data_IF_277275238579
#
_entry.id   IF_277275238579
#
_cell.length_a   1.000
_cell.length_b   1.000
_cell.length_c   1.000
_cell.angle_alpha   90.00
_cell.angle_beta   90.00
_cell.angle_gamma   90.00
#
_symmetry.space_group_name_H-M   'P 1'
#
loop_
_entity.id
_entity.type
_entity.pdbx_description
1 polymer ?
#
# COMPACT_ATOMS: atom_id res chain seq x y z
N UNK A 1 -33.96 5.89 -20.69
CA UNK A 1 -33.15 6.32 -19.40
C UNK A 1 -31.85 5.75 -19.56
N UNK A 2 -31.10 7.09 -19.37
CA UNK A 2 -29.50 6.53 -19.46
C UNK A 2 -29.32 5.81 -18.30
N UNK A 3 -28.74 4.69 -18.39
CA UNK A 3 -27.85 4.07 -17.00
C UNK A 3 -26.66 4.50 -16.07
N UNK A 4 -27.41 5.47 -15.47
CA UNK A 4 -26.24 5.90 -14.62
C UNK A 4 -24.98 5.53 -14.11
N UNK A 5 -24.00 6.08 -14.71
CA UNK A 5 -22.39 5.75 -14.83
C UNK A 5 -22.31 5.62 -13.48
N UNK A 6 -21.58 4.15 -13.13
CA UNK A 6 -20.87 3.74 -11.69
C UNK A 6 -20.06 4.51 -11.83
N UNK A 7 -19.92 5.58 -10.87
CA UNK A 7 -18.39 6.54 -10.93
C UNK A 7 -18.02 5.37 -9.53
N UNK A 8 -16.16 5.39 -10.10
CA UNK A 8 -15.18 5.01 -9.38
C UNK A 8 -15.51 5.65 -7.81
N UNK A 9 -14.83 4.85 -6.37
CA UNK A 9 -15.05 5.48 -5.22
C UNK A 9 -13.85 6.74 -5.06
N UNK A 10 -12.74 7.22 -6.02
CA UNK A 10 -12.01 8.28 -6.14
C UNK A 10 -12.34 9.04 -7.05
N UNK A 11 -11.97 10.36 -7.03
CA UNK A 11 -12.04 11.31 -8.51
C UNK A 11 -10.82 10.62 -9.83
N UNK A 12 -11.47 11.59 -10.52
CA UNK A 12 -10.57 10.89 -11.87
C UNK A 12 -9.45 10.88 -12.16
N UNK A 13 -8.96 11.95 -12.08
CA UNK A 13 -7.82 12.48 -11.37
C UNK A 13 -6.38 10.89 -10.59
N UNK A 14 -7.88 11.26 -9.09
CA UNK A 14 -6.55 10.55 -8.57
C UNK A 14 -6.46 8.54 -8.75
N UNK A 15 -7.74 8.17 -9.78
CA UNK A 15 -7.68 6.76 -10.35
C UNK A 15 -6.59 6.98 -11.58
N UNK A 16 -6.34 8.01 -12.36
CA UNK A 16 -6.14 7.64 -13.40
C UNK A 16 -3.76 8.01 -13.21
N UNK A 17 -4.13 8.82 -11.15
CA UNK A 17 -2.27 8.67 -10.98
C UNK A 17 -2.05 7.27 -10.53
N UNK A 18 -3.53 6.28 -10.01
CA UNK A 18 -3.33 5.24 -9.49
C UNK A 18 -2.98 4.42 -10.57
N UNK A 19 -3.21 4.53 -12.08
CA UNK A 19 -3.24 3.66 -12.99
C UNK A 19 -1.85 4.21 -13.55
N UNK A 20 -1.41 5.24 -13.61
CA UNK A 20 0.40 5.77 -13.85
C UNK A 20 1.06 5.48 -13.04
N UNK A 21 0.81 5.38 -11.41
CA UNK A 21 1.64 4.61 -10.78
C UNK A 21 1.83 3.38 -10.75
N UNK A 22 1.05 2.61 -10.99
CA UNK A 22 0.87 1.05 -11.46
C UNK A 22 1.54 1.01 -12.67
N UNK A 23 1.40 1.78 -13.74
CA UNK A 23 2.27 1.82 -14.73
C UNK A 23 3.71 1.44 -14.59
N UNK A 24 4.37 2.71 -13.34
CA UNK A 24 5.67 3.09 -13.29
C UNK A 24 6.48 1.77 -12.80
N UNK A 25 5.46 1.63 -11.86
CA UNK A 25 5.81 -0.11 -11.07
C UNK A 25 6.21 -0.99 -11.29
N UNK A 26 5.09 -1.28 -12.75
CA UNK A 26 5.78 -2.40 -13.58
C UNK A 26 6.88 -2.09 -14.63
N UNK A 27 7.40 -0.93 -14.96
CA UNK A 27 8.26 -0.06 -15.35
C UNK A 27 9.86 -0.53 -14.65
N UNK A 28 9.64 -0.14 -13.68
CA UNK A 28 11.04 -0.13 -12.11
C UNK A 28 11.06 -1.66 -11.60
N UNK A 29 10.02 -2.35 -11.85
CA UNK A 29 10.24 -3.78 -11.06
C UNK A 29 10.57 -4.91 -12.59
N UNK A 30 10.28 -4.42 -13.62
CA UNK A 30 10.34 -5.22 -14.49
C UNK A 30 9.62 -6.25 -14.59
N UNK A 31 8.30 -5.83 -14.49
CA UNK A 31 7.20 -7.05 -13.99
C UNK A 31 6.74 -8.14 -15.54
N UNK A 32 7.11 -7.73 -16.44
CA UNK A 32 6.29 -8.28 -17.60
C UNK A 32 6.57 -9.70 -17.25
N UNK A 33 5.13 -10.38 -17.82
CA UNK A 33 4.84 -11.87 -17.91
C UNK A 33 4.80 -12.40 -15.89
N UNK A 34 4.81 -11.40 -15.56
CA UNK A 34 4.52 -11.76 -13.98
C UNK A 34 3.58 -12.06 -13.68
N UNK A 35 2.87 -12.49 -12.95
CA UNK A 35 1.62 -12.51 -12.52
C UNK A 35 1.77 -13.00 -10.84
N UNK A 36 1.71 -11.86 -10.17
CA UNK A 36 1.51 -11.72 -8.89
C UNK A 36 0.14 -12.49 -7.91
N UNK A 37 0.31 -12.97 -7.37
CA UNK A 37 -0.63 -13.40 -5.99
C UNK A 37 -1.31 -12.88 -5.23
N UNK A 38 -2.61 -13.07 -5.24
CA UNK A 38 -3.36 -12.06 -3.83
C UNK A 38 -3.01 -12.32 -2.57
N UNK A 39 -2.49 -11.73 -1.60
CA UNK A 39 -1.79 -11.91 -0.18
C UNK A 39 -2.95 -11.71 0.54
N UNK A 40 -4.35 -12.35 1.47
CA UNK A 40 -5.08 -12.90 1.93
C UNK A 40 -5.11 -12.72 3.45
N UNK A 41 -6.18 -11.93 4.34
CA UNK A 41 -6.01 -12.49 5.68
C UNK A 41 -6.42 -14.05 6.04
N UNK A 42 -7.06 -15.09 5.15
CA UNK A 42 -7.29 -16.21 5.17
C UNK A 42 -5.89 -16.94 5.17
N UNK A 43 -4.56 -16.39 4.72
CA UNK A 43 -3.61 -17.11 4.62
C UNK A 43 -2.93 -18.10 5.36
N UNK A 44 -3.45 -19.27 5.25
CA UNK A 44 -2.64 -20.45 6.12
C UNK A 44 -1.31 -20.02 7.27
N UNK A 45 -0.16 -19.70 5.98
CA UNK A 45 0.75 -19.48 6.77
C UNK A 45 0.64 -18.17 7.96
N UNK A 46 -0.02 -16.84 7.27
CA UNK A 46 -0.30 -15.89 8.43
C UNK A 46 -0.97 -15.90 9.37
N UNK A 47 -1.74 -17.17 9.04
CA UNK A 47 -2.63 -17.42 10.21
C UNK A 47 -2.19 -18.54 11.57
N UNK A 48 -0.86 -19.03 10.99
CA UNK A 48 -0.06 -20.25 12.00
C UNK A 48 0.87 -19.33 12.36
N UNK A 49 1.49 -17.76 11.92
CA UNK A 49 2.78 -17.30 12.47
C UNK A 49 1.82 -16.65 14.19
N UNK A 50 2.84 -16.67 14.90
CA UNK A 50 2.49 -16.42 16.58
C UNK A 50 3.49 -15.31 16.95
N UNK A 51 4.78 -14.98 16.23
CA UNK A 51 5.06 -13.66 15.95
C UNK A 51 5.67 -12.77 15.44
N UNK A 52 5.91 -11.57 15.38
CA UNK A 52 6.70 -10.54 14.52
C UNK A 52 7.15 -11.05 13.30
N UNK A 53 8.36 -11.56 14.50
CA UNK A 53 9.72 -12.33 12.98
C UNK A 53 8.87 -13.46 12.33
N UNK A 54 8.21 -13.97 12.82
CA UNK A 54 7.77 -15.11 11.14
C UNK A 54 6.14 -14.42 10.73
N UNK A 55 5.49 -13.67 10.91
CA UNK A 55 4.94 -12.77 10.32
C UNK A 55 5.91 -11.61 9.41
N UNK A 56 6.58 -11.45 9.24
CA UNK A 56 7.76 -10.58 8.83
C UNK A 56 8.77 -11.51 7.44
N UNK A 57 9.25 -12.37 8.09
CA UNK A 57 9.69 -13.81 6.90
C UNK A 57 8.82 -14.17 6.29
N UNK A 58 7.31 -14.40 6.37
CA UNK A 58 6.38 -14.70 5.55
C UNK A 58 5.93 -13.81 4.40
N UNK A 59 5.92 -12.67 5.00
CA UNK A 59 5.34 -11.09 4.14
C UNK A 59 6.94 -11.07 2.93
N UNK A 60 8.02 -10.66 3.38
CA UNK A 60 9.40 -10.56 3.11
C UNK A 60 9.59 -11.97 1.99
N UNK A 61 9.34 -13.02 2.05
CA UNK A 61 8.99 -13.98 1.44
C UNK A 61 7.85 -13.92 -0.28
N UNK A 62 6.67 -13.09 0.22
CA UNK A 62 5.32 -13.01 -0.73
C UNK A 62 6.10 -11.90 -1.45
N UNK A 63 6.73 -10.87 -0.76
CA UNK A 63 7.37 -9.93 -1.55
C UNK A 63 8.74 -10.25 -2.75
N UNK A 64 9.41 -11.77 -2.93
CA UNK A 64 10.30 -11.88 -3.33
C UNK A 64 11.63 -11.38 -2.60
N UNK A 65 11.48 -11.18 -1.49
CA UNK A 65 12.64 -10.51 -0.88
C UNK A 65 13.68 -11.56 0.49
N UNK A 66 12.97 -12.90 0.41
CA UNK A 66 13.59 -13.91 1.37
C UNK A 66 14.80 -13.63 1.85
N UNK A 67 15.79 -13.63 0.26
CA UNK A 67 17.28 -13.88 0.53
C UNK A 67 18.01 -11.96 0.61
N UNK A 68 17.58 -10.94 0.86
CA UNK A 68 17.46 -9.56 1.10
C UNK A 68 17.67 -9.23 2.19
N UNK A 69 19.16 -8.69 2.56
CA UNK A 69 19.42 -8.58 3.65
C UNK A 69 18.37 -7.16 4.29
N UNK A 70 17.85 -7.37 5.44
CA UNK A 70 16.69 -6.46 6.42
C UNK A 70 16.64 -7.30 7.54
N UNK A 71 17.19 -6.54 8.51
CA UNK A 71 16.68 -6.20 9.85
C UNK A 71 15.32 -6.18 10.48
N UNK A 72 14.96 -6.90 11.06
CA UNK A 72 13.42 -6.95 12.09
C UNK A 72 13.42 -6.10 13.58
N UNK A 73 13.66 -4.80 13.82
CA UNK A 73 13.75 -4.60 14.96
C UNK A 73 12.32 -4.00 15.93
N UNK A 74 12.28 -4.30 17.06
CA UNK A 74 10.87 -3.64 17.96
C UNK A 74 10.83 -2.70 18.82
N UNK A 75 10.49 -1.31 18.00
CA UNK A 75 10.62 -0.32 18.98
C UNK A 75 9.20 -0.24 20.17
N UNK A 76 9.82 -0.08 21.37
CA UNK A 76 8.73 0.38 22.66
C UNK A 76 7.90 1.32 22.57
N UNK A 77 6.55 1.67 22.44
CA UNK A 77 5.96 2.65 22.44
C UNK A 77 6.35 3.24 24.13
N UNK A 78 7.44 4.75 24.02
CA UNK A 78 7.70 5.14 25.63
C UNK A 78 6.27 5.39 25.83
N UNK A 79 5.92 4.87 26.81
CA UNK A 79 4.67 5.04 27.80
C UNK A 79 4.76 6.58 28.02
N UNK A 80 4.74 7.67 27.22
CA UNK A 80 4.47 8.97 28.11
C UNK A 80 3.49 9.21 29.39
N UNK A 81 4.05 9.01 30.12
CA UNK A 81 4.07 9.41 31.56
C UNK A 81 3.82 10.77 31.26
N UNK A 82 3.67 11.86 30.61
CA UNK A 82 2.64 13.09 30.25
C UNK A 82 1.85 13.50 31.18
N UNK A 83 2.45 14.52 32.38
CA UNK A 83 1.46 15.27 33.23
C UNK A 83 0.34 15.68 32.44
N UNK A 84 -0.81 15.67 32.92
CA UNK A 84 -2.57 15.78 32.35
C UNK A 84 -2.83 17.19 31.59
N UNK A 85 -1.21 18.35 31.73
CA UNK A 85 -1.54 19.33 31.08
C UNK A 85 -0.52 19.09 29.85
N UNK A 86 -0.10 18.62 28.66
CA UNK A 86 0.70 18.18 27.91
C UNK A 86 0.50 17.61 26.70
N UNK A 87 -0.59 18.17 25.73
CA UNK A 87 -1.03 17.67 24.61
C UNK A 87 0.01 17.73 23.92
N UNK A 88 0.96 16.27 24.08
CA UNK A 88 2.19 16.14 23.09
C UNK A 88 1.55 15.12 22.01
N UNK A 89 1.28 16.06 20.96
CA UNK A 89 1.03 15.05 19.58
C UNK A 89 2.13 14.62 18.93
N UNK A 90 2.89 13.34 19.53
CA UNK A 90 3.74 12.48 18.84
C UNK A 90 3.19 11.51 18.23
N UNK A 91 3.06 11.49 17.14
CA UNK A 91 2.41 10.88 16.05
C UNK A 91 3.84 9.93 15.54
N UNK A 92 4.43 8.70 16.28
CA UNK A 92 5.02 8.21 15.50
C UNK A 92 5.00 7.42 14.44
N UNK A 93 5.35 6.78 13.43
CA UNK A 93 5.07 6.11 12.38
C UNK A 93 4.97 4.74 13.20
N UNK A 94 4.10 3.96 12.29
CA UNK A 94 3.75 2.73 13.16
C UNK A 94 5.32 1.53 12.52
N UNK A 95 5.41 1.95 11.29
CA UNK A 95 7.03 0.99 11.46
C UNK A 95 8.15 1.99 10.56
N UNK A 96 9.24 2.05 10.49
CA UNK A 96 10.05 2.56 9.55
C UNK A 96 11.15 1.82 8.61
N UNK A 97 11.44 2.33 7.32
CA UNK A 97 12.12 1.78 6.88
C UNK A 97 13.69 2.63 6.73
N UNK A 98 15.22 1.88 7.50
CA UNK A 98 16.21 2.79 7.19
C UNK A 98 17.73 1.93 6.91
N UNK A 99 18.45 2.40 6.43
CA UNK A 99 19.75 1.96 6.05
C UNK A 99 20.64 2.49 7.23
N UNK A 100 21.25 2.04 7.99
CA UNK A 100 22.01 2.07 9.23
C UNK A 100 23.42 2.35 8.66
N UNK A 101 24.13 1.78 7.66
CA UNK A 101 25.24 1.69 7.21
C UNK A 101 25.90 0.21 7.34
N UNK A 102 27.54 0.74 6.63
CA UNK A 102 28.47 -0.55 6.17
C UNK A 102 28.61 -1.61 8.05
N UNK A 103 27.80 -2.80 8.32
CA UNK A 103 27.61 -3.41 9.15
C UNK A 103 26.31 -4.14 10.13
N UNK A 104 25.25 -2.82 9.54
CA UNK A 104 23.81 -3.23 10.43
C UNK A 104 23.03 -3.20 9.13
N UNK A 105 23.11 -2.96 8.02
CA UNK A 105 22.30 -3.06 6.88
C UNK A 105 21.11 -2.12 6.40
N UNK A 106 19.90 -3.14 6.15
CA UNK A 106 18.81 -2.12 6.20
C UNK A 106 17.84 -2.99 7.55
N UNK A 107 17.01 -1.75 8.03
CA UNK A 107 15.98 -2.00 9.08
C UNK A 107 14.94 -1.70 9.32
N UNK A 108 14.04 -2.51 8.83
CA UNK A 108 12.62 -2.46 9.34
C UNK A 108 12.33 -2.56 10.56
N UNK A 109 11.22 -1.22 11.18
CA UNK A 109 11.09 -1.42 12.25
C UNK A 109 9.72 -0.94 12.97
N UNK A 110 8.89 -1.49 14.20
CA UNK A 110 7.73 -1.49 13.98
C UNK A 110 7.50 -1.71 15.39
N UNK A 111 6.16 -0.76 15.66
CA UNK A 111 5.54 -0.35 16.89
C UNK A 111 5.23 -2.14 18.05
N UNK A 112 5.64 -1.76 19.42
CA UNK A 112 5.08 -2.93 19.74
C UNK A 112 3.81 -3.27 20.09
N UNK A 113 2.28 -2.21 19.83
CA UNK A 113 1.25 -2.01 19.61
C UNK A 113 0.87 -2.69 19.01
N UNK A 114 1.73 -3.03 17.88
CA UNK A 114 0.98 -3.64 16.72
C UNK A 114 0.76 -5.45 16.70
N UNK A 115 1.66 -5.97 17.90
CA UNK A 115 1.66 -7.35 18.00
C UNK A 115 0.67 -7.89 18.79
N UNK A 116 -0.84 -7.13 18.89
CA UNK A 116 -2.37 -6.86 19.28
C UNK A 116 -2.96 -7.52 18.21
N UNK A 117 -2.12 -6.62 16.59
CA UNK A 117 -3.01 -6.73 15.47
C UNK A 117 -2.40 -7.30 14.13
N UNK A 118 -2.23 -8.16 14.14
CA UNK A 118 -1.42 -9.32 13.18
C UNK A 118 -1.59 -8.87 11.81
N UNK A 119 -2.86 -7.98 11.44
CA UNK A 119 -3.24 -7.71 9.58
C UNK A 119 -2.83 -6.14 9.51
N UNK A 120 -2.71 -5.87 10.59
CA UNK A 120 -1.95 -4.37 10.35
C UNK A 120 -0.25 -4.41 10.57
N UNK A 121 0.25 -5.74 11.08
CA UNK A 121 1.39 -5.86 11.02
C UNK A 121 2.17 -6.13 9.94
N UNK A 122 1.11 -7.24 9.26
CA UNK A 122 1.57 -7.26 7.82
C UNK A 122 1.01 -6.32 7.16
N UNK A 123 0.16 -5.48 7.34
CA UNK A 123 0.26 -4.19 6.28
C UNK A 123 1.33 -3.20 6.36
N UNK A 124 1.85 -2.84 7.43
CA UNK A 124 2.89 -2.34 7.66
C UNK A 124 4.35 -2.50 7.14
N UNK A 125 4.48 -4.02 7.52
CA UNK A 125 5.57 -4.81 7.17
C UNK A 125 5.54 -4.77 5.12
N UNK A 126 4.36 -5.19 4.78
CA UNK A 126 4.45 -4.87 3.42
C UNK A 126 4.21 -3.42 2.53
N UNK A 127 4.53 -2.13 3.26
CA UNK A 127 4.64 -0.93 2.98
C UNK A 127 5.88 -0.76 3.45
N UNK A 128 6.80 -1.23 4.66
CA UNK A 128 8.43 -1.32 4.40
C UNK A 128 9.32 -1.83 3.90
N UNK A 129 8.83 -3.33 3.67
CA UNK A 129 9.50 -4.36 2.33
C UNK A 129 9.30 -2.95 1.00
N UNK A 130 7.85 -2.33 0.66
CA UNK A 130 7.56 -1.61 -0.66
C UNK A 130 8.86 -0.32 -1.00
N UNK A 131 9.18 -0.14 0.53
CA UNK A 131 10.09 0.90 0.34
C UNK A 131 11.56 0.86 0.09
N UNK A 132 11.64 -0.71 0.36
CA UNK A 132 13.07 -1.09 0.81
C UNK A 132 12.71 -2.01 -0.95
N UNK A 133 12.16 -2.38 -1.83
CA UNK A 133 11.90 -2.43 -2.80
C UNK A 133 12.06 -1.58 -4.10
N UNK A 134 11.70 -0.27 -3.40
CA UNK A 134 11.59 0.48 -4.29
C UNK A 134 12.60 1.82 -4.40
N UNK A 135 13.77 1.68 -3.34
CA UNK A 135 14.80 2.14 -3.11
C UNK A 135 15.73 2.08 -4.29
N UNK A 136 16.60 3.53 -4.71
CA UNK A 136 17.47 3.58 -5.78
C UNK A 136 16.45 3.41 -6.88
N UNK A 137 15.68 3.28 -7.44
CA UNK A 137 14.41 3.08 -8.62
C UNK A 137 13.79 3.90 -9.77
N UNK A 138 13.79 5.40 -8.73
CA UNK A 138 13.73 6.65 -9.41
C UNK A 138 12.83 7.00 -8.15
N UNK A 139 11.83 8.18 -9.37
CA UNK A 139 10.50 9.40 -8.50
C UNK A 139 9.38 8.87 -9.01
N UNK A 140 8.14 8.69 -8.45
CA UNK A 140 7.41 7.88 -8.78
C UNK A 140 6.51 9.33 -9.27
N UNK A 141 5.16 9.00 -10.40
CA UNK A 141 4.93 9.82 -11.09
C UNK A 141 3.88 10.83 -10.10
N UNK A 142 4.64 12.23 -10.59
CA UNK A 142 3.55 13.48 -9.86
C UNK A 142 4.63 13.76 -8.85
N UNK A 143 5.54 12.85 -8.38
CA UNK A 143 7.54 13.78 -7.66
C UNK A 143 7.22 12.94 -6.52
N UNK A 144 8.12 13.95 -5.69
CA UNK A 144 9.03 12.90 -4.80
C UNK A 144 8.09 12.87 -3.21
N UNK A 145 7.07 14.09 -3.71
CA UNK A 145 6.06 14.31 -2.48
C UNK A 145 5.15 13.63 -2.49
N UNK A 146 5.37 12.19 -3.60
CA UNK A 146 4.09 10.88 -3.63
C UNK A 146 4.73 9.93 -3.29
N UNK A 147 5.94 9.67 -2.84
CA UNK A 147 6.90 8.27 -2.36
C UNK A 147 5.79 7.76 -1.49
N UNK A 148 5.27 7.84 -0.57
CA UNK A 148 4.62 7.24 0.47
C UNK A 148 2.86 6.63 -0.29
N UNK A 149 2.47 7.25 -1.07
CA UNK A 149 1.46 7.29 -1.63
C UNK A 149 1.58 5.95 -2.65
N UNK A 150 2.90 6.18 -3.63
CA UNK A 150 3.36 5.07 -4.85
C UNK A 150 3.83 4.23 -3.72
N UNK A 151 4.56 3.96 -2.19
CA UNK A 151 4.79 2.71 -1.38
C UNK A 151 3.80 1.80 -1.32
N UNK A 152 2.31 2.74 -0.57
CA UNK A 152 1.02 1.82 -1.01
C UNK A 152 0.42 1.22 -2.44
N UNK A 153 0.89 1.76 -3.40
CA UNK A 153 0.71 1.35 -4.87
C UNK A 153 1.17 -0.27 -4.45
N UNK A 154 2.67 0.35 -3.89
CA UNK A 154 3.67 -0.89 -4.24
C UNK A 154 3.15 -2.25 -3.48
N UNK A 155 3.00 -1.53 -2.19
CA UNK A 155 2.15 -3.04 -1.57
C UNK A 155 1.02 -3.58 -1.86
N UNK A 156 0.06 -2.83 -2.59
CA UNK A 156 -1.36 -3.04 -2.98
C UNK A 156 -0.98 -4.11 -4.66
N UNK A 157 0.31 -3.63 -5.52
CA UNK A 157 0.62 -4.58 -6.32
C UNK A 157 1.11 -5.56 -6.03
N UNK A 158 2.01 -6.07 -5.17
CA UNK A 158 2.76 -7.11 -4.31
C UNK A 158 1.25 -7.88 -3.59
N UNK A 159 0.12 -7.81 -3.81
CA UNK A 159 -0.80 -8.60 -3.42
C UNK A 159 -1.74 -8.30 -1.84
N UNK A 160 -0.95 -7.45 -1.36
CA UNK A 160 -1.20 -6.93 0.15
C UNK A 160 -2.63 -5.83 0.19
N UNK A 161 -3.07 -5.33 -0.98
CA UNK A 161 -3.94 -4.62 -0.76
C UNK A 161 -5.13 -4.74 0.34
N UNK A 162 -5.48 -5.94 0.18
CA UNK A 162 -6.55 -6.31 1.18
C UNK A 162 -6.31 -5.81 2.70
N UNK A 163 -5.30 -6.22 3.26
CA UNK A 163 -4.69 -5.49 4.17
C UNK A 163 -4.14 -4.47 4.81
N UNK A 164 -3.48 -3.47 3.53
CA UNK A 164 -3.40 -2.08 3.58
C UNK A 164 -4.68 -1.57 3.81
N UNK A 165 -6.03 -1.39 3.01
CA UNK A 165 -7.36 -1.30 3.18
C UNK A 165 -7.86 -1.54 4.40
N UNK A 166 -7.78 -2.53 4.52
CA UNK A 166 -8.59 -2.80 6.34
C UNK A 166 -8.03 -1.91 7.48
N UNK A 167 -6.19 -2.06 7.01
CA UNK A 167 -5.82 -1.12 8.40
C UNK A 167 -5.34 0.52 7.91
N UNK A 168 -6.34 0.84 6.45
CA UNK A 168 -5.52 2.31 6.80
C UNK A 168 -6.05 3.25 7.47
N UNK A 169 -7.16 3.52 8.35
CA UNK A 169 -7.75 4.50 9.27
C UNK A 169 -6.33 3.90 10.25
N UNK A 170 -6.01 2.94 11.07
CA UNK A 170 -4.49 2.82 11.79
C UNK A 170 -3.24 3.54 10.99
N UNK A 171 -3.47 3.99 10.08
CA UNK A 171 -2.05 4.50 9.42
C UNK A 171 -2.65 6.05 9.25
N UNK A 172 -3.74 6.30 8.82
CA UNK A 172 -3.93 8.05 8.89
C UNK A 172 -3.92 8.24 10.35
N UNK A 173 -4.42 7.78 11.66
CA UNK A 173 -4.31 8.20 13.29
C UNK A 173 -2.57 8.96 13.59
N UNK A 174 -1.54 8.77 12.56
CA UNK A 174 -0.49 8.78 12.66
C UNK A 174 0.23 9.77 11.90
N UNK A 175 -0.99 10.28 10.65
CA UNK A 175 -0.20 10.70 9.90
C UNK A 175 -0.72 12.12 9.82
N UNK A 176 -0.73 13.55 11.08
CA UNK A 176 -1.86 14.78 10.57
C UNK A 176 -1.58 15.44 9.54
N UNK A 177 -2.63 15.87 8.85
CA UNK A 177 -2.24 17.09 7.95
C UNK A 177 -3.58 17.01 6.97
N UNK A 178 -4.01 17.68 7.07
CA UNK A 178 -5.73 18.14 5.67
C UNK A 178 -4.88 18.80 5.25
N UNK A 179 -5.90 19.14 3.79
CA UNK A 179 -6.50 20.42 3.14
C UNK A 179 -6.07 20.04 1.44
N UNK A 180 -7.57 20.54 0.95
CA UNK A 180 -7.38 20.59 -0.59
C UNK A 180 -7.06 20.00 -1.68
N UNK A 181 -7.38 19.35 -2.43
CA UNK A 181 -7.10 18.41 -3.89
C UNK A 181 -6.46 17.40 -3.25
N UNK A 182 -6.84 16.04 -4.35
CA UNK A 182 -5.39 15.05 -3.62
C UNK A 182 -4.15 15.02 -3.76
N UNK A 183 -3.84 16.25 -4.48
CA UNK A 183 -2.42 15.94 -5.02
C UNK A 183 -1.85 17.39 -4.24
N UNK A 184 -2.82 18.23 -3.37
CA UNK A 184 -2.00 19.12 -2.36
C UNK A 184 -2.23 18.90 -1.45
N UNK A 185 -3.05 17.56 -0.60
CA UNK A 185 -3.21 17.04 0.08
C UNK A 185 -2.22 16.27 0.32
N UNK A 186 -1.30 15.75 -0.47
CA UNK A 186 -0.05 14.35 -0.29
C UNK A 186 0.47 14.26 0.91
N UNK A 187 0.13 14.73 2.30
CA UNK A 187 0.80 14.43 3.55
C UNK A 187 0.04 13.06 4.03
N UNK A 188 1.08 11.74 3.80
CA UNK A 188 0.92 10.45 4.48
C UNK A 188 0.28 9.39 3.14
N UNK A 189 -0.10 8.62 3.80
CA UNK A 189 -0.59 7.31 3.39
C UNK A 189 -2.00 7.24 2.23
N UNK A 190 -2.26 6.28 1.15
CA UNK A 190 -3.42 6.50 0.15
C UNK A 190 -4.54 6.28 1.41
N UNK A 191 -6.05 7.10 1.21
CA UNK A 191 -7.08 7.00 1.42
C UNK A 191 -7.57 5.72 1.05
N UNK A 192 -8.97 5.21 2.17
CA UNK A 192 -9.44 3.64 2.15
C UNK A 192 -9.97 3.60 0.73
N UNK A 193 -10.22 4.14 0.45
CA UNK A 193 -11.05 4.85 -1.07
C UNK A 193 -10.12 4.46 -2.17
N UNK A 194 -9.05 4.94 -1.95
CA UNK A 194 -7.62 4.99 -2.91
C UNK A 194 -7.25 3.42 -2.92
N UNK A 195 -6.77 3.09 -1.80
CA UNK A 195 -6.41 1.48 -1.48
C UNK A 195 -7.32 0.26 -2.07
N UNK A 196 -8.61 0.50 -1.85
CA UNK A 196 -9.72 -0.05 -2.47
C UNK A 196 -9.76 -0.20 -4.11
N UNK A 197 -9.11 0.87 -4.45
CA UNK A 197 -8.97 0.92 -6.02
C UNK A 197 -7.97 0.69 -6.02
N UNK A 198 -6.39 0.88 -5.75
CA UNK A 198 -5.41 0.22 -5.89
C UNK A 198 -5.33 -1.23 -5.80
N UNK A 199 -6.51 -2.13 -4.86
CA UNK A 199 -6.50 -3.47 -4.28
C UNK A 199 -7.55 -3.85 -6.12
N UNK A 200 -7.91 -2.98 -6.21
CA UNK A 200 -9.23 -3.64 -7.36
C UNK A 200 -7.96 -3.62 -8.81
N UNK A 201 -7.13 -1.99 -9.16
CA UNK A 201 -6.44 -2.39 -9.93
C UNK A 201 -5.63 -3.41 -10.16
N UNK A 202 -5.15 -4.21 -9.15
CA UNK A 202 -4.00 -5.05 -8.74
C UNK A 202 -4.53 -6.70 -9.20
N UNK A 203 -6.10 -6.18 -8.47
CA UNK A 203 -6.57 -7.76 -8.72
C UNK A 203 -7.10 -8.05 -9.99
N UNK A 204 -7.24 -6.67 -11.22
CA UNK A 204 -7.49 -7.10 -12.85
C UNK A 204 -6.47 -7.39 -13.40
N UNK A 205 -5.67 -6.81 -13.08
CA UNK A 205 -4.31 -6.77 -13.48
C UNK A 205 -3.53 -8.41 -13.55
N UNK A 206 -3.51 -8.95 -12.88
CA UNK A 206 -3.19 -9.92 -12.23
C UNK A 206 -3.94 -11.41 -12.11
N UNK A 207 -5.57 -11.21 -13.20
CA UNK A 207 -6.98 -11.65 -13.14
C UNK A 207 -7.33 -12.40 -11.99
N UNK A 208 -6.83 -12.21 -10.71
CA UNK A 208 -7.30 -12.41 -8.98
C UNK A 208 -8.91 -12.68 -9.26
N UNK A 209 -9.31 -13.56 -8.22
CA UNK A 209 -10.53 -13.75 -8.02
C UNK A 209 -11.08 -12.71 -6.70
N UNK A 210 -11.84 -12.06 -7.73
CA UNK A 210 -12.77 -10.09 -7.15
C UNK A 210 -13.48 -10.77 -6.13
N UNK A 211 -14.76 -12.10 -5.94
CA UNK A 211 -15.15 -12.56 -5.02
C UNK A 211 -14.44 -13.09 -3.46
N UNK A 212 -13.49 -13.61 -4.21
CA UNK A 212 -12.48 -13.67 -2.98
C UNK A 212 -11.61 -12.59 -2.01
N UNK A 213 -11.60 -11.67 -2.83
CA UNK A 213 -10.63 -10.26 -2.52
C UNK A 213 -11.42 -9.83 -1.73
N UNK A 214 -12.87 -9.17 -2.27
CA UNK A 214 -14.35 -8.69 -1.85
C UNK A 214 -14.51 -9.23 -0.29
N UNK A 215 -14.60 -10.88 -0.10
CA UNK A 215 -15.07 -11.22 0.98
C UNK A 215 -13.97 -10.78 2.08
N UNK A 216 -12.76 -10.46 1.76
CA UNK A 216 -12.04 -10.39 2.89
C UNK A 216 -11.48 -8.55 3.25
N UNK A 217 -12.26 -7.89 2.31
CA UNK A 217 -12.49 -6.11 2.75
C UNK A 217 -13.32 -5.98 3.68
N UNK A 218 -13.06 -5.25 4.43
CA UNK A 218 -14.50 -4.69 5.87
C UNK A 218 -15.71 -4.64 4.91
N UNK A 219 -16.53 -4.90 5.63
CA UNK A 219 -18.00 -4.86 4.94
C UNK A 219 -18.66 -3.92 4.23
N UNK A 220 -17.97 -2.22 4.55
CA UNK A 220 -18.48 -1.01 4.35
C UNK A 220 -17.14 -0.46 2.94
N UNK A 221 -16.21 -1.73 2.91
CA UNK A 221 -15.43 -1.22 1.95
C UNK A 221 -15.73 -2.00 0.49
N UNK A 222 -16.45 -3.00 0.84
CA UNK A 222 -16.96 -3.77 -0.19
C UNK A 222 -17.11 -3.44 -1.69
N UNK A 223 -18.16 -1.97 -1.02
CA UNK A 223 -19.30 -1.31 -2.34
C UNK A 223 -18.60 -0.60 -2.60
N UNK A 224 -17.29 -0.31 -2.76
CA UNK A 224 -16.22 0.66 -3.22
C UNK A 224 -15.59 -0.02 -3.70
N UNK A 225 -15.48 -1.30 -3.50
CA UNK A 225 -14.28 -2.57 -4.03
C UNK A 225 -15.28 -2.84 -5.65
N UNK A 226 -16.64 -3.00 -5.80
CA UNK A 226 -17.45 -3.15 -6.35
C UNK A 226 -17.46 -2.30 -7.88
N UNK A 227 -17.37 -1.01 -6.96
CA UNK A 227 -17.28 0.23 -7.75
C UNK A 227 -16.20 0.46 -8.90
N UNK A 228 -14.83 0.26 -7.97
CA UNK A 228 -13.51 0.71 -8.63
C UNK A 228 -13.97 -0.30 -9.27
N UNK A 229 -13.75 -1.90 -9.17
CA UNK A 229 -13.35 -3.01 -10.29
C UNK A 229 -14.46 -2.18 -11.76
N UNK A 230 -15.69 -2.06 -11.59
CA UNK A 230 -16.52 -1.52 -12.31
C UNK A 230 -16.27 -0.37 -13.07
N UNK A 231 -15.50 0.12 -12.68
CA UNK A 231 -14.90 1.52 -13.21
C UNK A 231 -13.81 1.07 -13.93
N UNK A 232 -12.53 0.83 -13.49
CA UNK A 232 -11.44 0.05 -14.10
C UNK A 232 -11.59 -0.71 -15.41
N UNK A 233 -12.85 -1.52 -15.50
CA UNK A 233 -12.85 -2.38 -16.54
C UNK A 233 -13.84 -1.75 -17.76
N UNK A 234 -14.13 -0.66 -17.18
CA UNK A 234 -14.95 0.09 -17.75
C UNK A 234 -13.68 1.33 -18.96
N UNK A 235 -13.22 1.59 -17.94
CA UNK A 235 -12.89 3.07 -18.37
C UNK A 235 -11.00 2.88 -18.69
N UNK A 236 -10.72 1.31 -18.80
CA UNK A 236 -9.62 0.86 -19.02
C UNK A 236 -9.29 -0.49 -19.59
N UNK A 237 -10.53 -1.29 -20.65
CA UNK A 237 -10.62 -2.52 -20.97
C UNK A 237 -9.59 -3.01 -21.31
N UNK A 238 -8.67 -2.47 -21.75
CA UNK A 238 -6.94 -3.38 -21.87
C UNK A 238 -6.31 -2.67 -20.76
N UNK A 239 -6.27 -2.76 -19.86
CA UNK A 239 -5.71 -1.96 -18.97
C UNK A 239 -4.10 -2.91 -19.00
N UNK A 240 -3.56 -3.36 -19.59
CA UNK A 240 -2.11 -4.13 -19.52
C UNK A 240 -1.62 -3.21 -20.73
N UNK A 241 -2.17 -3.21 -21.91
CA UNK A 241 -1.72 -2.11 -22.99
C UNK A 241 -1.91 -0.76 -22.36
N UNK A 242 -3.07 -0.35 -21.62
CA UNK A 242 -2.47 1.11 -21.35
C UNK A 242 -1.58 1.45 -20.53
N UNK A 243 -1.26 0.63 -19.86
CA UNK A 243 -0.10 0.70 -18.66
C UNK A 243 1.17 0.99 -19.48
N UNK A 244 1.16 -0.34 -20.66
CA UNK A 244 2.26 -0.49 -21.38
C UNK A 244 2.34 1.05 -22.16
N UNK A 245 2.01 1.80 -22.99
CA UNK A 245 1.85 3.03 -23.58
C UNK A 245 1.44 3.96 -22.75
N UNK A 246 1.45 3.84 -21.44
CA UNK A 246 1.23 5.50 -20.97
C UNK A 246 2.31 6.28 -21.08
N UNK A 247 2.38 7.69 -21.34
CA UNK A 247 3.79 8.73 -21.00
C UNK A 247 4.16 8.45 -19.95
N UNK A 248 4.68 8.12 -18.99
CA UNK A 248 5.23 8.34 -17.81
C UNK A 248 5.90 9.83 -17.72
N UNK A 249 6.74 10.07 -18.72
CA UNK A 249 6.65 11.69 -18.64
C UNK A 249 6.16 12.60 -18.74
N UNK A 250 4.50 12.39 -18.89
CA UNK A 250 3.10 13.65 -18.96
C UNK A 250 3.40 13.47 -17.27
N UNK A 251 3.55 12.80 -16.57
CA UNK A 251 3.42 12.90 -14.64
C UNK A 251 4.57 13.66 -14.10
N UNK A 252 6.16 13.31 -15.13
CA UNK A 252 7.06 14.15 -14.59
C UNK A 252 6.93 15.32 -13.93
N UNK A 253 6.30 16.03 -13.26
CA UNK A 253 7.16 17.63 -12.64
C UNK A 253 8.55 18.26 -12.97
N UNK A 254 8.66 18.98 -14.01
CA UNK A 254 10.17 19.17 -14.48
C UNK A 254 10.40 20.42 -12.54
#
# INVERSE_FOLDING_TARGET
MGLFKVAPPVPKDELDWLVACFAWLRRVLDDEGRKIEAVLPGNAALAEATTASELFAIVQQQCEMADWPCHLERIEDEQSRSDPAEVQLDSRPLGTFSYEGEGEGYVIRYSASLLRKPDNLVATFAHELSHYLLEGRGVPPGGPDLVEHATDCCAAYLGFGVFLANSARHFEQWTDGAWQGWRSSASGYLSEQALVTATALAAQLNAHDADAIEAQLKPYLQRDFRRASKAIARDYPALRDTMADLDLRAWNFA
#
